data_IF_181473971800
#
_entry.id   IF_181473971800
#
_cell.length_a   1.000
_cell.length_b   1.000
_cell.length_c   1.000
_cell.angle_alpha   90.00
_cell.angle_beta   90.00
_cell.angle_gamma   90.00
#
_symmetry.space_group_name_H-M   'P 1'
#
loop_
_entity.id
_entity.type
_entity.pdbx_description
1 polymer ?
#
# COMPACT_ATOMS: atom_id res chain seq x y z
N UNK A 1 32.74 8.17 18.79
CA UNK A 1 31.97 6.91 17.31
C UNK A 1 30.73 7.88 16.73
N UNK A 2 31.02 8.48 15.41
CA UNK A 2 29.61 9.24 14.49
C UNK A 2 28.87 8.48 14.12
N UNK A 3 27.40 8.64 14.94
CA UNK A 3 26.74 7.81 14.52
C UNK A 3 26.01 8.02 13.12
N UNK A 4 26.14 7.16 11.93
CA UNK A 4 25.76 7.10 11.02
C UNK A 4 24.50 7.56 10.70
N UNK A 5 23.95 8.60 9.71
CA UNK A 5 22.80 9.17 9.76
C UNK A 5 21.45 8.15 9.23
N UNK A 6 21.67 6.86 8.87
CA UNK A 6 21.26 5.89 8.85
C UNK A 6 20.95 5.23 10.01
N UNK A 7 21.73 5.06 10.96
CA UNK A 7 21.52 4.47 11.88
C UNK A 7 20.95 5.83 13.01
N UNK A 8 20.44 6.73 13.35
CA UNK A 8 20.15 7.76 13.46
C UNK A 8 18.14 7.80 13.17
N UNK A 9 18.24 7.44 12.05
CA UNK A 9 16.55 7.42 11.39
C UNK A 9 16.19 6.25 11.93
N UNK A 10 16.27 4.86 11.97
CA UNK A 10 16.47 3.84 12.39
C UNK A 10 16.17 3.76 13.89
N UNK A 11 16.64 4.38 14.25
CA UNK A 11 16.40 4.97 16.48
C UNK A 11 15.28 5.27 16.29
N UNK A 12 15.27 6.65 15.45
CA UNK A 12 13.96 7.51 15.78
C UNK A 12 12.32 6.38 14.96
N UNK A 13 12.90 5.78 14.23
CA UNK A 13 11.48 4.84 13.33
C UNK A 13 11.31 3.81 14.69
N UNK A 14 12.04 3.34 15.18
CA UNK A 14 11.43 2.40 16.67
C UNK A 14 11.47 3.02 17.39
N UNK A 15 11.52 3.87 18.09
CA UNK A 15 10.74 4.84 18.81
C UNK A 15 9.34 5.05 18.77
N UNK A 16 9.25 4.92 17.07
CA UNK A 16 7.97 6.19 16.48
C UNK A 16 7.27 4.91 16.04
N UNK A 17 7.15 3.34 16.41
CA UNK A 17 6.69 2.22 15.30
C UNK A 17 5.47 2.18 15.56
N UNK A 18 4.59 2.81 16.75
CA UNK A 18 3.45 2.66 16.63
C UNK A 18 2.35 3.40 15.73
N UNK A 19 3.40 4.73 15.65
CA UNK A 19 3.03 5.23 14.74
C UNK A 19 3.14 5.48 13.02
N UNK A 20 4.11 4.67 13.18
CA UNK A 20 5.24 4.11 11.62
C UNK A 20 3.65 3.74 10.95
N UNK A 21 3.28 2.40 11.81
CA UNK A 21 2.77 1.54 11.59
C UNK A 21 1.12 1.64 11.42
N UNK A 22 0.59 2.85 12.34
CA UNK A 22 -0.14 3.34 12.06
C UNK A 22 -0.66 3.91 11.03
N UNK A 23 0.23 4.67 10.30
CA UNK A 23 0.27 5.34 9.17
C UNK A 23 0.58 4.12 8.06
N UNK A 24 0.86 3.32 8.05
CA UNK A 24 1.51 2.40 7.19
C UNK A 24 -0.34 1.12 6.93
N UNK A 25 -0.81 1.47 8.31
CA UNK A 25 -1.96 0.22 8.22
C UNK A 25 -3.05 1.44 7.43
N UNK A 26 -3.40 2.71 7.44
CA UNK A 26 -4.67 3.54 7.38
C UNK A 26 -3.96 3.85 5.79
N UNK A 27 -2.94 3.88 5.33
CA UNK A 27 -2.71 3.98 4.16
C UNK A 27 -3.53 2.43 3.89
N UNK A 28 -2.79 1.55 3.83
CA UNK A 28 -3.28 0.03 3.14
C UNK A 28 -5.13 -0.14 3.29
N UNK A 29 -5.94 0.80 4.15
CA UNK A 29 -6.91 0.87 4.31
C UNK A 29 -7.60 1.29 3.09
N UNK A 30 -7.05 2.64 2.74
CA UNK A 30 -7.47 3.21 1.42
C UNK A 30 -7.21 2.16 0.22
N UNK A 31 -6.18 2.02 0.05
CA UNK A 31 -5.97 1.12 -0.94
C UNK A 31 -7.33 0.00 -0.93
N UNK A 32 -7.43 -0.88 0.08
CA UNK A 32 -8.62 -1.69 -0.28
C UNK A 32 -10.01 -0.94 -0.90
N UNK A 33 -10.06 0.18 -0.89
CA UNK A 33 -11.22 1.21 -1.76
C UNK A 33 -11.27 0.94 -2.58
N UNK A 34 -9.73 1.14 -3.11
CA UNK A 34 -8.98 1.05 -4.94
C UNK A 34 -9.19 -0.44 -5.14
N UNK A 35 -8.72 -1.74 -4.91
CA UNK A 35 -8.70 -2.93 -4.56
C UNK A 35 -10.44 -3.13 -5.08
N UNK A 36 -11.16 -2.53 -4.32
CA UNK A 36 -12.51 -2.74 -4.41
C UNK A 36 -13.21 -2.47 -5.97
N UNK A 37 -12.78 -0.98 -6.02
CA UNK A 37 -13.41 -0.33 -7.55
C UNK A 37 -12.58 -1.28 -8.23
N UNK A 38 -11.27 -1.29 -8.35
CA UNK A 38 -10.33 -1.89 -9.53
C UNK A 38 -11.10 -3.20 -9.96
N UNK A 39 -11.72 -4.22 -8.72
CA UNK A 39 -12.31 -5.62 -8.99
C UNK A 39 -13.90 -4.90 -9.36
N UNK A 40 -14.66 -4.33 -8.96
CA UNK A 40 -15.91 -4.17 -9.29
C UNK A 40 -16.31 -3.47 -10.71
N UNK A 41 -15.41 -2.42 -11.10
CA UNK A 41 -15.04 -1.71 -12.55
C UNK A 41 -14.56 -2.40 -13.72
N UNK A 42 -13.09 -2.47 -13.37
CA UNK A 42 -12.08 -2.51 -14.46
C UNK A 42 -12.08 -3.82 -14.64
N UNK A 43 -11.92 -4.97 -13.66
CA UNK A 43 -11.63 -6.54 -13.92
C UNK A 43 -13.40 -6.84 -14.17
N UNK A 44 -14.32 -6.47 -13.68
CA UNK A 44 -15.94 -6.81 -14.10
C UNK A 44 -16.15 -6.09 -15.39
N UNK A 45 -15.71 -5.44 -16.01
CA UNK A 45 -15.55 -4.95 -17.28
C UNK A 45 -15.48 -5.84 -18.43
N UNK A 46 -14.03 -5.96 -17.94
CA UNK A 46 -13.17 -6.61 -18.87
C UNK A 46 -13.42 -7.87 -19.10
N UNK A 47 -13.95 -9.05 -17.78
CA UNK A 47 -14.62 -10.39 -17.68
C UNK A 47 -16.09 -10.51 -18.26
N UNK A 48 -16.58 -9.69 -17.69
CA UNK A 48 -18.55 -9.54 -17.88
C UNK A 48 -18.97 -8.91 -18.80
N UNK A 49 -18.20 -7.87 -19.45
CA UNK A 49 -18.78 -6.71 -20.34
C UNK A 49 -19.64 -6.26 -19.12
N UNK A 50 -19.85 -5.89 -18.08
CA UNK A 50 -20.19 -4.84 -16.93
C UNK A 50 -19.48 -4.33 -16.01
N UNK A 51 -19.74 -3.28 -16.23
CA UNK A 51 -19.32 -2.49 -14.53
C UNK A 51 -20.30 -2.66 -13.50
N UNK A 52 -19.63 -2.33 -12.53
CA UNK A 52 -20.74 -2.51 -11.19
C UNK A 52 -20.45 -1.37 -9.98
N UNK A 53 -19.22 -0.80 -10.80
CA UNK A 53 -19.09 0.73 -9.97
C UNK A 53 -18.33 1.74 -11.07
N UNK A 54 -19.06 2.06 -12.19
CA UNK A 54 -19.01 2.73 -12.77
C UNK A 54 -18.65 4.56 -12.19
N UNK A 55 -17.82 4.95 -11.78
CA UNK A 55 -17.51 6.15 -11.64
C UNK A 55 -17.64 7.60 -12.35
N UNK A 56 -18.73 8.25 -12.43
CA UNK A 56 -17.99 9.01 -13.05
C UNK A 56 -18.25 10.54 -12.48
N UNK A 57 -17.83 11.38 -13.08
CA UNK A 57 -17.63 13.09 -12.76
C UNK A 57 -16.35 13.28 -12.02
N UNK A 58 -16.84 13.78 -10.24
CA UNK A 58 -15.90 14.09 -8.93
C UNK A 58 -15.05 12.70 -8.83
N UNK A 59 -15.75 11.62 -8.72
CA UNK A 59 -15.63 10.62 -8.40
C UNK A 59 -14.55 9.56 -8.75
N UNK A 60 -13.96 9.71 -10.35
CA UNK A 60 -13.08 8.99 -10.95
C UNK A 60 -12.16 10.24 -10.43
N UNK A 61 -12.00 11.52 -10.35
CA UNK A 61 -10.74 12.15 -9.91
C UNK A 61 -10.57 11.53 -8.30
N UNK A 62 -11.51 11.10 -7.76
CA UNK A 62 -10.95 10.61 -6.15
C UNK A 62 -10.57 9.39 -6.30
N UNK A 63 -10.84 8.64 -6.81
CA UNK A 63 -10.04 6.79 -7.12
C UNK A 63 -8.67 7.63 -7.80
N UNK A 64 -8.90 8.29 -8.66
CA UNK A 64 -7.50 8.47 -9.04
C UNK A 64 -6.25 8.97 -7.48
N UNK A 65 -7.04 9.66 -7.06
CA UNK A 65 -5.83 10.42 -5.73
C UNK A 65 -5.66 9.24 -4.88
N UNK A 66 -6.64 8.26 -4.77
CA UNK A 66 -6.34 6.89 -3.65
C UNK A 66 -5.37 6.12 -4.23
N UNK A 67 -5.54 6.14 -5.53
CA UNK A 67 -4.25 5.37 -6.38
C UNK A 67 -3.02 5.91 -6.15
N UNK A 68 -2.97 7.22 -5.99
CA UNK A 68 -1.49 7.79 -5.43
C UNK A 68 -1.24 7.80 -4.61
N UNK A 69 -2.03 7.65 -3.42
CA UNK A 69 -2.02 7.50 -2.15
C UNK A 69 -1.29 5.74 -1.56
N UNK A 70 -0.86 5.33 -3.08
CA UNK A 70 -0.06 4.06 -3.17
C UNK A 70 1.52 4.39 -2.70
N UNK A 71 1.79 5.16 -3.19
CA UNK A 71 2.99 6.27 -3.32
C UNK A 71 3.48 5.90 -1.86
N UNK A 72 3.00 6.80 -0.72
CA UNK A 72 3.81 7.24 0.48
C UNK A 72 3.31 5.59 1.00
N UNK A 73 2.05 4.82 0.50
CA UNK A 73 2.17 3.60 1.29
C UNK A 73 3.17 2.82 1.08
N UNK A 74 3.47 2.64 0.08
CA UNK A 74 4.82 1.93 -0.84
C UNK A 74 5.87 2.29 0.14
N UNK A 75 6.74 3.16 0.38
CA UNK A 75 7.13 3.99 1.24
C UNK A 75 7.16 3.51 2.46
N UNK A 76 6.48 3.70 2.80
CA UNK A 76 6.14 3.55 5.13
C UNK A 76 6.01 1.90 5.40
N UNK A 77 5.46 1.10 4.30
CA UNK A 77 5.46 -0.52 4.12
C UNK A 77 6.74 -0.89 3.64
N UNK A 78 7.09 -0.10 2.55
CA UNK A 78 8.47 -0.97 2.85
C UNK A 78 9.76 -0.62 4.06
N UNK A 79 9.82 0.30 4.44
CA UNK A 79 9.96 0.84 5.78
C UNK A 79 10.14 0.01 6.81
N UNK A 80 8.71 -0.79 7.27
CA UNK A 80 8.37 -1.72 8.10
C UNK A 80 9.18 -2.77 7.82
N UNK A 81 8.54 -3.10 6.43
CA UNK A 81 9.56 -4.66 6.06
C UNK A 81 11.68 -4.39 6.03
N UNK A 82 11.70 -3.79 5.45
CA UNK A 82 13.44 -3.23 5.36
C UNK A 82 13.85 -3.50 7.37
N UNK A 83 13.44 -2.83 7.80
CA UNK A 83 13.91 -2.48 9.57
C UNK A 83 13.54 -3.92 9.70
N UNK A 84 12.83 -4.76 9.61
CA UNK A 84 12.49 -6.04 9.89
C UNK A 84 13.59 -6.91 9.33
N UNK A 85 14.04 -6.76 8.53
CA UNK A 85 14.71 -7.65 7.35
C UNK A 85 16.12 -7.05 7.97
N UNK A 86 16.63 -6.17 8.15
CA UNK A 86 17.48 -5.40 9.19
C UNK A 86 18.05 -5.91 11.05
N UNK A 87 16.68 -6.85 11.55
CA UNK A 87 16.92 -6.84 13.23
C UNK A 87 17.09 -8.11 12.68
N UNK A 88 16.24 -9.23 12.01
CA UNK A 88 16.49 -10.69 11.43
C UNK A 88 16.15 -11.09 10.16
N UNK A 89 16.47 -11.88 9.28
CA UNK A 89 16.33 -12.40 7.92
C UNK A 89 15.39 -12.90 7.70
N UNK A 90 14.09 -12.67 7.32
CA UNK A 90 13.08 -13.69 7.15
C UNK A 90 12.12 -13.17 5.93
N UNK A 91 12.26 -14.83 5.27
CA UNK A 91 12.15 -15.03 3.80
C UNK A 91 10.27 -13.91 3.59
N UNK A 92 9.28 -14.47 4.07
CA UNK A 92 8.36 -13.60 4.38
C UNK A 92 8.00 -12.16 4.08
N UNK A 93 8.75 -11.31 5.11
CA UNK A 93 9.25 -10.00 4.88
C UNK A 93 9.92 -9.78 3.57
N UNK A 94 11.26 -10.26 3.13
CA UNK A 94 11.66 -10.23 1.62
C UNK A 94 10.59 -10.58 0.45
N UNK A 95 9.56 -11.23 0.51
CA UNK A 95 8.44 -11.57 -0.38
C UNK A 95 7.56 -10.45 0.03
N UNK A 96 7.20 -9.92 0.72
CA UNK A 96 6.10 -8.82 0.79
C UNK A 96 7.03 -7.66 0.67
N UNK A 97 7.97 -7.26 0.81
CA UNK A 97 8.84 -6.25 -0.01
C UNK A 97 9.35 -5.97 -1.25
N UNK A 98 9.21 -7.47 -2.06
CA UNK A 98 8.87 -7.81 -3.49
C UNK A 98 7.66 -7.55 -4.04
N UNK A 99 6.70 -8.13 -3.19
CA UNK A 99 5.31 -7.77 -3.72
C UNK A 99 5.16 -6.61 -3.68
N UNK A 100 5.15 -5.69 -2.89
CA UNK A 100 5.05 -4.09 -2.84
C UNK A 100 5.85 -3.51 -3.67
N UNK A 101 6.87 -3.89 -3.70
CA UNK A 101 7.85 -2.65 -4.88
C UNK A 101 7.38 -3.37 -6.09
N UNK A 102 6.73 -4.78 -6.77
CA UNK A 102 6.05 -4.36 -7.94
C UNK A 102 5.06 -3.66 -8.44
N UNK A 103 4.31 -2.83 -7.27
CA UNK A 103 3.36 -1.72 -7.33
C UNK A 103 4.13 -0.69 -8.17
N UNK A 104 5.20 -0.64 -8.43
CA UNK A 104 5.70 0.37 -8.98
C UNK A 104 5.56 0.44 -10.55
N UNK A 105 5.41 -1.01 -11.03
CA UNK A 105 5.30 -1.34 -12.87
C UNK A 105 3.51 -0.56 -12.76
N UNK A 106 2.49 -0.88 -11.67
CA UNK A 106 0.91 -0.71 -11.45
C UNK A 106 0.98 1.14 -11.51
N UNK A 107 1.81 1.98 -10.84
CA UNK A 107 1.82 2.80 -11.02
C UNK A 107 2.01 3.83 -12.26
N UNK A 108 3.26 2.87 -12.70
CA UNK A 108 3.83 3.34 -13.98
C UNK A 108 2.57 3.66 -15.21
N UNK A 109 1.78 1.54 -15.15
CA UNK A 109 0.76 1.89 -16.17
C UNK A 109 -0.47 2.47 -15.87
N UNK A 110 -0.90 3.20 -15.04
CA UNK A 110 -2.21 4.31 -14.69
C UNK A 110 -2.08 5.26 -15.06
N UNK A 111 -0.66 5.81 -14.99
CA UNK A 111 0.33 7.21 -14.79
C UNK A 111 -0.19 6.99 -16.52
N UNK A 112 0.64 6.40 -17.48
CA UNK A 112 0.03 6.00 -18.83
C UNK A 112 -1.17 6.13 -19.42
N UNK A 113 -2.14 5.03 -18.59
CA UNK A 113 -3.72 5.06 -19.08
C UNK A 113 -4.78 6.40 -18.76
N UNK A 114 -4.07 6.34 -17.73
CA UNK A 114 -5.21 7.94 -17.12
C UNK A 114 -4.96 9.11 -17.14
N UNK A 115 -3.74 9.71 -16.93
CA UNK A 115 -2.75 10.46 -16.37
C UNK A 115 -2.76 11.49 -18.15
N UNK A 116 -1.46 10.93 -18.54
CA UNK A 116 -0.92 10.83 -19.90
C UNK A 116 -2.12 10.86 -20.41
N UNK A 117 -3.30 9.80 -20.54
CA UNK A 117 -3.73 10.27 -21.80
C UNK A 117 -5.15 11.04 -21.65
N UNK A 118 -5.56 12.04 -20.52
CA UNK A 118 -6.45 12.72 -19.82
C UNK A 118 -5.46 14.40 -20.77
N UNK A 119 -4.25 13.96 -20.07
CA UNK A 119 -3.90 15.51 -20.90
C UNK A 119 -3.22 15.63 -22.15
N UNK A 120 -3.01 14.45 -23.09
CA UNK A 120 -2.67 14.52 -24.43
C UNK A 120 -3.59 14.65 -25.11
N UNK A 121 -5.43 14.05 -24.71
CA UNK A 121 -6.52 14.14 -25.47
C UNK A 121 -6.32 12.97 -26.60
N UNK A 122 -5.28 11.82 -25.80
CA UNK A 122 -5.15 10.79 -27.00
C UNK A 122 -6.48 9.94 -27.32
N UNK A 123 -7.70 10.38 -26.33
CA UNK A 123 -8.53 9.40 -26.09
C UNK A 123 -8.64 8.18 -25.07
N UNK A 124 -9.34 7.34 -24.61
CA UNK A 124 -9.04 6.60 -23.64
C UNK A 124 -8.63 5.40 -24.29
N UNK A 125 -7.29 5.25 -24.64
CA UNK A 125 -6.58 4.03 -25.58
C UNK A 125 -4.95 4.27 -24.60
N UNK A 126 -4.46 2.94 -23.97
CA UNK A 126 -3.04 2.97 -23.42
C UNK A 126 -2.10 2.47 -24.65
N UNK A 127 -1.25 3.36 -25.06
CA UNK A 127 -0.14 3.04 -25.38
C UNK A 127 0.37 1.44 -25.25
N UNK A 128 0.24 0.89 -24.05
CA UNK A 128 0.77 -0.17 -23.62
C UNK A 128 -0.01 -1.21 -24.01
N UNK A 129 0.78 -2.22 -24.35
CA UNK A 129 -0.09 -3.76 -24.91
C UNK A 129 -1.21 -4.18 -23.89
N UNK A 130 -2.32 -5.01 -23.82
CA UNK A 130 -3.55 -4.97 -23.51
C UNK A 130 -3.12 -6.34 -22.22
N UNK A 131 -2.38 -7.14 -22.27
CA UNK A 131 -1.48 -8.19 -21.66
C UNK A 131 -1.29 -7.37 -20.41
N UNK A 132 -0.56 -6.49 -20.74
CA UNK A 132 0.21 -5.86 -19.31
C UNK A 132 -0.63 -5.00 -18.78
N UNK A 133 -2.01 -4.64 -19.11
CA UNK A 133 -2.83 -4.32 -18.27
C UNK A 133 -2.97 -5.12 -17.09
N UNK A 134 -3.60 -6.52 -17.65
CA UNK A 134 -3.43 -7.86 -16.82
C UNK A 134 -2.44 -7.82 -15.71
N UNK A 135 -1.41 -7.93 -16.05
CA UNK A 135 -0.25 -7.88 -15.42
C UNK A 135 0.03 -6.97 -14.50
N UNK A 136 -0.38 -5.90 -14.79
CA UNK A 136 -1.18 -4.85 -13.55
C UNK A 136 -1.95 -5.18 -12.58
N UNK A 137 -2.91 -5.32 -12.99
CA UNK A 137 -4.36 -6.01 -12.07
C UNK A 137 -3.97 -6.88 -11.54
N UNK A 138 -2.94 -7.77 -12.11
CA UNK A 138 -2.10 -9.03 -10.68
C UNK A 138 -1.46 -8.73 -10.10
N UNK A 139 -0.89 -7.45 -10.44
CA UNK A 139 0.20 -6.98 -8.84
C UNK A 139 -0.50 -6.03 -7.87
N UNK A 140 -1.65 -5.82 -8.22
CA UNK A 140 -2.52 -4.95 -7.38
C UNK A 140 -3.00 -6.06 -6.18
N UNK A 141 -3.40 -7.06 -6.65
CA UNK A 141 -3.39 -7.98 -5.63
C UNK A 141 -2.72 -9.22 -4.81
N UNK A 142 -1.65 -8.61 -5.71
CA UNK A 142 -0.47 -9.36 -4.85
C UNK A 142 -0.10 -8.04 -3.48
N UNK A 143 -0.48 -7.17 -3.42
CA UNK A 143 -0.48 -6.29 -2.26
C UNK A 143 -1.77 -6.90 -1.22
N UNK A 144 -2.37 -7.74 -1.59
CA UNK A 144 -4.00 -8.80 -0.37
C UNK A 144 -2.88 -8.94 1.01
N UNK A 145 -1.95 -9.86 0.37
CA UNK A 145 -1.23 -10.60 1.69
C UNK A 145 -0.50 -9.60 2.41
N UNK A 146 0.52 -8.32 2.21
CA UNK A 146 0.69 -7.32 2.16
C UNK A 146 0.06 -6.72 3.41
N UNK A 147 -1.12 -6.26 2.76
CA UNK A 147 -2.34 -5.75 3.60
C UNK A 147 -2.56 -6.31 4.92
N UNK A 148 -3.06 -7.79 4.71
CA UNK A 148 -3.41 -8.58 5.75
C UNK A 148 -2.23 -8.61 7.05
N UNK A 149 -0.68 -8.91 6.38
CA UNK A 149 0.17 -8.87 7.24
C UNK A 149 0.59 -6.91 8.15
N UNK A 150 0.29 -6.41 7.21
CA UNK A 150 0.65 -4.89 7.63
C UNK A 150 -0.70 -4.43 8.75
N UNK A 151 -1.84 -5.14 8.71
CA UNK A 151 -2.68 -4.68 9.73
C UNK A 151 -2.66 -5.63 10.65
N UNK A 152 -2.17 -6.93 10.69
CA UNK A 152 -2.40 -7.67 11.84
C UNK A 152 -0.82 -7.30 12.81
N UNK A 153 0.08 -6.79 12.25
CA UNK A 153 0.94 -6.29 13.27
C UNK A 153 0.88 -4.81 13.05
N UNK A 154 -0.36 -4.54 13.38
CA UNK A 154 -0.99 -2.79 13.75
C UNK A 154 -1.54 -3.02 14.63
N UNK A 155 -2.66 -4.42 14.63
CA UNK A 155 -3.53 -4.88 16.05
C UNK A 155 -2.31 -5.17 16.87
N UNK A 156 -1.71 -6.14 16.82
CA UNK A 156 -0.23 -6.37 17.54
C UNK A 156 0.30 -5.19 18.33
N UNK A 157 0.68 -4.34 17.73
CA UNK A 157 1.40 -3.08 18.42
C UNK A 157 0.07 -2.66 19.51
N UNK A 158 -0.67 -2.12 19.16
CA UNK A 158 -2.09 -1.75 19.68
C UNK A 158 -2.37 -2.87 21.24
N UNK A 159 -2.59 -3.90 21.01
CA UNK A 159 -2.83 -4.99 22.28
C UNK A 159 -1.39 -4.78 23.18
N UNK A 160 -0.02 -4.92 22.75
CA UNK A 160 1.11 -4.86 23.68
C UNK A 160 0.98 -3.45 24.06
N UNK A 161 0.49 -2.44 23.63
CA UNK A 161 0.73 -0.75 24.22
C UNK A 161 -0.19 -0.82 25.31
N UNK A 162 -1.73 -1.60 25.02
CA UNK A 162 -2.62 -1.36 26.08
C UNK A 162 -2.51 -2.62 27.06
N UNK A 163 -1.47 -3.65 27.07
CA UNK A 163 -1.19 -4.40 28.19
C UNK A 163 -0.01 -3.70 28.84
N UNK A 164 1.04 -2.60 28.40
CA UNK A 164 1.78 -2.08 28.90
C UNK A 164 1.04 -1.19 29.82
N UNK A 165 0.25 -0.73 29.26
CA UNK A 165 -0.50 0.19 30.13
C UNK A 165 -1.15 -0.08 31.17
N UNK A 166 -2.02 -1.11 30.72
CA UNK A 166 -2.70 -1.80 32.31
C UNK A 166 -1.30 -1.83 33.06
N UNK A 167 -0.54 -2.80 33.16
CA UNK A 167 0.19 -3.45 34.24
C UNK A 167 1.08 -2.22 34.96
N UNK A 168 1.12 -0.33 34.23
CA UNK A 168 1.46 0.27 34.04
C UNK A 168 0.77 1.15 35.60
N UNK A 169 -0.71 0.86 35.34
CA UNK A 169 -1.71 1.35 36.81
C UNK A 169 -1.87 0.54 37.59
N UNK A 170 -1.84 -1.23 37.11
CA UNK A 170 -1.71 -2.07 38.57
C UNK A 170 -0.82 -2.00 39.40
N UNK A 171 0.37 -1.68 38.62
CA UNK A 171 1.90 -0.87 39.47
C UNK A 171 1.29 0.20 40.77
N UNK A 172 0.76 1.08 39.86
CA UNK A 172 0.59 2.27 40.86
C UNK A 172 -0.76 2.55 41.67
N UNK A 173 -1.45 1.40 42.16
CA UNK A 173 -2.57 1.18 43.20
C UNK A 173 -1.85 0.04 44.16
#
# INVERSE_FOLDING_TARGET
MVRTPLRRFFEWYERHYLLNITVAAGLFVLQLAHLYWLTADVVAQRLVGRSYADLEGIFRYLILIVDYTEIPALISVSLVYINELRKRFHWESALYLLFLNSQWLHIFWITDEFVVAEFTGAGHGTSLPLWLAWVAILIDYLELPVIASTIGRFVAALRERRTIQFLREEQAD
#
